data_IF_729180384192
#
_entry.id   IF_729180384192
#
_cell.length_a   1.000
_cell.length_b   1.000
_cell.length_c   1.000
_cell.angle_alpha   90.00
_cell.angle_beta   90.00
_cell.angle_gamma   90.00
#
_symmetry.space_group_name_H-M   'P 1'
#
loop_
_entity.id
_entity.type
_entity.pdbx_description
1 polymer ?
#
# COMPACT_ATOMS: atom_id res chain seq x y z
N UNK A 1 -17.22 -4.05 39.90
CA UNK A 1 -17.17 -2.83 40.31
C UNK A 1 -16.14 -2.23 38.90
N UNK A 2 -16.58 -2.09 37.65
CA UNK A 2 -15.89 -1.80 36.60
C UNK A 2 -14.96 -0.55 36.58
N UNK A 3 -13.56 -0.54 36.75
CA UNK A 3 -13.16 0.74 37.12
C UNK A 3 -13.18 1.49 35.59
N UNK A 4 -14.11 2.33 35.71
CA UNK A 4 -14.20 3.59 34.45
C UNK A 4 -12.89 4.24 34.51
N UNK A 5 -12.16 3.91 33.01
CA UNK A 5 -10.88 4.77 32.71
C UNK A 5 -10.98 6.19 32.65
N UNK A 6 -11.15 6.68 33.70
CA UNK A 6 -10.99 7.83 33.81
C UNK A 6 -10.09 8.73 32.27
N UNK A 7 -10.66 9.12 31.35
CA UNK A 7 -10.07 9.87 30.27
C UNK A 7 -9.19 11.07 30.43
N UNK A 8 -7.66 11.10 29.98
CA UNK A 8 -7.47 12.77 30.33
C UNK A 8 -7.16 13.48 29.13
N UNK A 9 -7.53 14.55 28.76
CA UNK A 9 -7.48 14.89 27.77
C UNK A 9 -6.29 16.12 27.04
N UNK A 10 -5.51 16.44 28.05
CA UNK A 10 -4.41 17.61 27.58
C UNK A 10 -3.36 16.78 27.92
N UNK A 11 -2.54 15.83 27.65
CA UNK A 11 -1.74 15.09 27.82
C UNK A 11 -0.37 15.66 26.16
N UNK A 12 0.26 16.40 26.59
CA UNK A 12 0.97 16.68 25.01
C UNK A 12 2.49 16.33 25.43
N UNK A 13 3.20 15.98 24.36
CA UNK A 13 4.51 15.90 24.61
C UNK A 13 5.45 17.29 24.26
N UNK A 14 6.23 17.47 24.90
CA UNK A 14 6.85 18.62 24.81
C UNK A 14 8.39 18.34 25.18
N UNK A 15 9.22 19.32 24.27
CA UNK A 15 10.87 18.91 24.21
C UNK A 15 11.45 20.11 25.73
N UNK A 16 11.95 19.28 27.09
CA UNK A 16 12.85 20.08 27.72
C UNK A 16 13.89 19.80 28.15
N UNK A 17 14.97 20.70 27.39
CA UNK A 17 16.35 20.13 27.58
C UNK A 17 16.51 18.92 27.00
N UNK A 18 16.13 19.06 25.37
CA UNK A 18 16.62 17.88 24.70
C UNK A 18 15.84 16.92 24.63
N UNK A 19 14.78 16.43 26.07
CA UNK A 19 14.06 15.27 25.89
C UNK A 19 12.64 15.41 25.99
N UNK A 20 11.93 14.53 25.23
CA UNK A 20 10.76 14.42 25.35
C UNK A 20 10.29 14.25 26.76
N UNK A 21 9.18 15.49 26.87
CA UNK A 21 8.28 14.97 28.08
C UNK A 21 7.24 15.22 28.50
N UNK A 22 6.04 14.67 28.73
CA UNK A 22 4.54 14.76 28.65
C UNK A 22 4.64 15.61 29.78
N UNK A 23 3.32 16.26 29.21
CA UNK A 23 2.98 18.04 29.84
C UNK A 23 1.38 17.87 29.81
N UNK A 24 1.14 17.49 31.42
CA UNK A 24 -0.98 17.91 31.23
C UNK A 24 -0.97 19.24 31.64
N UNK A 25 -1.58 20.00 30.87
CA UNK A 25 -2.71 21.44 31.24
C UNK A 25 -3.64 21.63 31.92
N UNK A 26 -3.87 22.47 32.86
CA UNK A 26 -5.13 21.98 33.35
C UNK A 26 -5.63 23.94 33.97
N UNK A 27 -6.74 24.02 34.23
CA UNK A 27 -7.25 25.77 34.50
C UNK A 27 -7.23 25.67 36.21
N UNK A 28 -6.79 26.21 36.78
CA UNK A 28 -6.14 26.61 38.35
C UNK A 28 -7.97 26.95 38.82
N UNK A 29 -8.12 27.30 40.30
CA UNK A 29 -8.69 28.14 40.88
C UNK A 29 -9.24 29.56 40.49
N UNK A 30 -7.76 29.96 40.23
CA UNK A 30 -7.47 31.48 39.54
C UNK A 30 -7.97 31.29 38.13
N UNK A 31 -8.33 31.11 38.11
CA UNK A 31 -8.24 30.90 36.30
C UNK A 31 -7.85 30.66 35.25
N UNK A 32 -5.62 30.60 35.74
CA UNK A 32 -4.64 30.66 34.81
C UNK A 32 -4.94 29.14 34.48
N UNK A 33 -4.04 29.13 33.44
CA UNK A 33 -3.66 27.72 32.73
C UNK A 33 -2.37 27.72 33.86
N UNK A 34 -2.23 26.13 34.38
CA UNK A 34 -1.10 25.56 34.99
C UNK A 34 -0.78 24.32 34.32
N UNK A 35 0.55 23.84 34.45
CA UNK A 35 1.24 22.56 33.86
C UNK A 35 1.53 21.65 34.65
N UNK A 36 1.60 20.16 34.37
CA UNK A 36 2.00 19.46 34.98
C UNK A 36 3.46 18.74 34.14
N UNK A 37 4.24 18.48 34.06
CA UNK A 37 5.50 17.87 33.18
C UNK A 37 6.30 16.36 33.91
N UNK A 38 6.19 15.32 33.00
CA UNK A 38 6.70 14.28 33.69
C UNK A 38 7.45 13.11 32.64
N UNK A 39 8.48 12.73 32.71
CA UNK A 39 9.09 12.12 31.81
C UNK A 39 8.58 10.73 31.18
N UNK A 40 7.74 10.02 31.80
CA UNK A 40 6.83 8.95 30.97
C UNK A 40 5.53 9.29 31.21
N UNK A 41 4.54 9.12 30.21
CA UNK A 41 3.20 9.45 30.40
C UNK A 41 2.48 9.06 31.20
N UNK A 42 2.62 7.37 31.49
CA UNK A 42 1.97 6.83 32.54
C UNK A 42 2.12 7.54 34.39
N UNK A 43 3.40 7.93 34.14
CA UNK A 43 3.65 9.03 35.50
C UNK A 43 2.67 10.32 36.02
N UNK A 44 1.95 10.66 34.18
CA UNK A 44 0.95 11.64 34.62
C UNK A 44 -0.28 11.71 35.43
N UNK A 45 -0.67 10.23 34.91
CA UNK A 45 -2.21 9.97 35.03
C UNK A 45 -2.86 9.70 36.69
N UNK A 46 -2.18 9.18 37.82
CA UNK A 46 -2.11 9.50 39.04
C UNK A 46 -2.52 11.11 39.44
N UNK A 47 -1.19 12.25 39.09
CA UNK A 47 -1.30 13.10 39.92
C UNK A 47 -2.45 13.94 39.27
N UNK A 48 -2.91 13.86 37.51
CA UNK A 48 -4.21 14.10 36.69
C UNK A 48 -5.48 13.95 37.66
N UNK A 49 -5.64 12.68 38.24
CA UNK A 49 -6.79 12.25 38.50
C UNK A 49 -6.53 13.06 39.85
N UNK A 50 -6.05 13.04 40.62
CA UNK A 50 -5.94 13.60 41.99
C UNK A 50 -5.99 15.43 42.37
N UNK A 51 -5.51 15.77 40.87
CA UNK A 51 -6.15 17.24 40.83
C UNK A 51 -7.21 17.27 40.32
N UNK A 52 -7.75 16.58 39.62
CA UNK A 52 -9.41 16.57 38.93
C UNK A 52 -10.07 16.58 39.21
N UNK A 53 -10.10 15.44 40.92
CA UNK A 53 -10.80 15.26 41.92
C UNK A 53 -10.64 16.44 43.21
N UNK A 54 -9.51 17.06 43.56
CA UNK A 54 -9.61 18.25 43.97
C UNK A 54 -9.93 19.35 44.28
N UNK A 55 -9.98 19.34 43.13
CA UNK A 55 -10.42 20.89 42.21
C UNK A 55 -11.84 20.89 41.91
N UNK A 56 -12.95 20.13 41.89
CA UNK A 56 -13.81 19.94 41.79
C UNK A 56 -14.52 19.99 40.29
N UNK A 57 -13.40 19.73 39.72
CA UNK A 57 -13.48 19.89 38.31
C UNK A 57 -14.48 18.74 37.59
N UNK A 58 -15.89 18.99 37.23
CA UNK A 58 -16.44 18.29 36.65
C UNK A 58 -15.77 18.72 35.08
N UNK A 59 -15.52 17.43 34.82
CA UNK A 59 -15.46 17.47 32.92
C UNK A 59 -16.64 17.47 32.20
N UNK A 60 -17.30 18.10 31.91
CA UNK A 60 -18.70 18.07 31.46
C UNK A 60 -18.66 19.55 30.67
N UNK A 61 -17.75 19.26 30.17
CA UNK A 61 -17.72 20.42 28.82
C UNK A 61 -18.36 19.54 27.65
N UNK A 62 -19.51 19.93 27.80
CA UNK A 62 -20.33 19.30 26.60
C UNK A 62 -20.08 19.59 24.99
N UNK A 63 -19.40 20.59 25.02
CA UNK A 63 -18.44 20.67 23.92
C UNK A 63 -16.81 20.06 23.45
N UNK A 64 -17.21 19.12 24.36
CA UNK A 64 -15.73 18.68 24.27
C UNK A 64 -15.42 17.63 22.77
N UNK A 65 -14.83 17.77 21.95
CA UNK A 65 -14.71 16.98 20.42
C UNK A 65 -13.30 16.04 20.25
N UNK A 66 -13.14 14.82 21.25
CA UNK A 66 -11.99 14.28 20.58
C UNK A 66 -11.72 13.80 19.08
N UNK A 67 -10.14 13.52 19.46
CA UNK A 67 -9.87 13.05 17.67
C UNK A 67 -10.45 11.70 17.90
N UNK A 68 -10.67 10.88 18.71
CA UNK A 68 -11.07 9.63 18.67
C UNK A 68 -13.04 9.53 18.18
N UNK A 69 -13.41 10.48 18.83
CA UNK A 69 -14.52 10.80 17.97
C UNK A 69 -14.90 11.75 16.58
N UNK A 70 -13.62 12.75 16.20
CA UNK A 70 -13.42 12.87 15.40
C UNK A 70 -13.23 11.61 14.09
N UNK A 71 -12.02 10.84 14.27
CA UNK A 71 -11.88 9.63 13.38
C UNK A 71 -12.93 8.59 12.99
N UNK A 72 -14.04 8.28 14.17
CA UNK A 72 -15.27 7.70 14.33
C UNK A 72 -16.17 8.03 13.57
N UNK A 73 -16.48 9.88 13.43
CA UNK A 73 -17.27 9.85 12.38
C UNK A 73 -16.86 9.87 11.35
N UNK A 74 -16.14 10.33 10.71
CA UNK A 74 -15.06 10.19 9.78
C UNK A 74 -15.19 8.65 9.30
N UNK A 75 -14.80 8.07 9.47
CA UNK A 75 -15.00 6.37 9.90
C UNK A 75 -16.05 5.90 9.15
N UNK A 76 -17.28 6.18 9.96
CA UNK A 76 -18.55 6.15 9.76
C UNK A 76 -18.95 6.63 8.43
N UNK A 77 -18.45 7.57 7.97
CA UNK A 77 -19.32 8.09 6.83
C UNK A 77 -18.11 7.42 5.58
N UNK A 78 -17.36 6.96 5.93
CA UNK A 78 -16.25 6.57 4.93
C UNK A 78 -17.09 5.02 4.42
N UNK A 79 -17.51 4.01 5.71
CA UNK A 79 -18.44 2.73 5.65
C UNK A 79 -19.75 3.18 4.92
N UNK A 80 -20.55 4.56 4.98
CA UNK A 80 -21.51 4.72 3.99
C UNK A 80 -21.20 5.42 2.86
N UNK A 81 -19.95 5.74 2.57
CA UNK A 81 -20.02 6.34 1.16
C UNK A 81 -19.61 5.18 0.44
N UNK A 82 -19.06 3.86 0.83
CA UNK A 82 -18.54 2.70 0.18
C UNK A 82 -19.86 1.85 -0.32
N UNK A 83 -20.56 1.58 1.01
CA UNK A 83 -22.07 1.23 0.79
C UNK A 83 -22.42 1.55 -0.07
N UNK A 84 -23.23 3.00 -0.13
CA UNK A 84 -24.14 3.17 -1.17
C UNK A 84 -23.32 3.50 -2.58
N UNK A 85 -21.99 3.81 -2.42
CA UNK A 85 -21.42 4.44 -4.01
C UNK A 85 -20.52 3.19 -4.67
N UNK A 86 -19.91 2.20 -3.11
CA UNK A 86 -18.48 1.72 -3.94
C UNK A 86 -17.14 2.06 -3.97
N UNK A 87 -17.45 3.41 -3.30
CA UNK A 87 -16.06 4.43 -3.31
C UNK A 87 -16.29 4.92 -1.52
N UNK A 88 -14.92 5.25 -1.07
CA UNK A 88 -13.86 4.18 -1.41
C UNK A 88 -14.33 2.44 -1.22
N UNK A 89 -12.97 1.88 -2.05
CA UNK A 89 -12.98 0.73 -1.72
C UNK A 89 -12.84 0.20 -0.01
N UNK A 90 -13.63 -1.26 0.30
CA UNK A 90 -13.05 -1.38 1.67
C UNK A 90 -11.94 -1.77 1.75
N UNK A 91 -11.12 -1.80 1.18
CA UNK A 91 -9.48 -2.23 1.12
C UNK A 91 -8.82 -0.98 1.48
N UNK A 92 -9.25 0.50 0.96
CA UNK A 92 -8.67 1.21 1.21
C UNK A 92 -9.39 2.16 2.24
N UNK A 93 -10.43 1.74 3.15
CA UNK A 93 -11.27 2.12 4.66
C UNK A 93 -10.13 1.27 5.59
N UNK A 94 -9.68 0.54 5.18
CA UNK A 94 -9.32 -0.52 6.13
C UNK A 94 -7.98 -0.14 6.54
N UNK A 95 -7.12 0.60 5.25
CA UNK A 95 -5.50 0.78 4.99
C UNK A 95 -5.70 2.32 6.10
N UNK A 96 -6.53 3.08 5.63
CA UNK A 96 -6.90 4.46 6.62
C UNK A 96 -7.23 4.03 7.61
N UNK A 97 -7.83 3.07 8.23
CA UNK A 97 -8.10 3.26 10.04
C UNK A 97 -7.00 2.49 10.10
N UNK A 98 -6.34 1.16 9.30
CA UNK A 98 -4.44 1.40 9.99
C UNK A 98 -4.11 2.57 10.94
N UNK A 99 -3.82 3.19 9.18
CA UNK A 99 -3.00 4.51 9.53
C UNK A 99 -3.58 5.70 10.74
N UNK A 100 -4.48 6.05 11.31
CA UNK A 100 -5.30 6.54 12.25
C UNK A 100 -4.95 5.81 13.36
N UNK A 101 -5.27 4.30 13.23
CA UNK A 101 -4.90 3.25 14.79
C UNK A 101 -3.61 3.40 14.79
N UNK A 102 -3.17 3.62 13.91
CA UNK A 102 -1.68 2.74 14.32
C UNK A 102 -0.52 4.11 14.93
N UNK A 103 -1.04 5.42 13.77
CA UNK A 103 -0.28 7.02 14.11
C UNK A 103 -1.04 7.65 14.65
N UNK A 104 -2.26 7.87 14.26
CA UNK A 104 -2.74 9.43 14.82
C UNK A 104 -3.48 9.14 15.96
N UNK A 105 -4.30 8.08 16.26
CA UNK A 105 -5.04 8.27 17.70
C UNK A 105 -3.88 8.01 18.83
N UNK A 106 -2.80 7.28 18.71
CA UNK A 106 -1.83 6.73 19.96
C UNK A 106 -0.97 8.24 20.13
N UNK A 107 -0.76 9.17 18.92
CA UNK A 107 -0.26 10.49 19.57
C UNK A 107 -1.61 11.44 20.02
N UNK A 108 -2.15 11.66 19.28
CA UNK A 108 -3.26 12.67 19.89
C UNK A 108 -4.34 12.22 20.58
N UNK A 109 -4.12 10.93 21.52
CA UNK A 109 -4.86 10.20 22.45
C UNK A 109 -5.94 11.69 23.39
N UNK A 110 -6.79 11.09 23.24
CA UNK A 110 -7.95 11.68 23.87
C UNK A 110 -7.38 13.24 23.63
N UNK A 111 -7.26 14.20 22.77
CA UNK A 111 -6.54 15.59 22.92
C UNK A 111 -8.02 15.87 22.58
N UNK A 112 -8.44 17.07 22.38
CA UNK A 112 -9.50 17.57 22.04
C UNK A 112 -8.99 18.46 20.56
N UNK A 113 -10.08 17.84 19.64
CA UNK A 113 -9.83 18.31 18.13
C UNK A 113 -9.38 19.86 17.83
N UNK A 114 -10.42 20.67 18.59
CA UNK A 114 -10.19 21.98 18.53
C UNK A 114 -9.25 22.56 19.23
N UNK A 115 -8.40 22.20 19.68
CA UNK A 115 -6.82 22.35 20.22
C UNK A 115 -6.09 22.29 19.48
N UNK A 116 -6.13 21.35 18.30
CA UNK A 116 -5.16 20.89 17.37
C UNK A 116 -4.79 22.24 16.20
N UNK A 117 -3.70 22.94 16.70
CA UNK A 117 -3.39 23.75 15.93
C UNK A 117 -1.94 23.46 15.41
N UNK A 118 -1.52 24.34 14.56
CA UNK A 118 -0.43 24.30 13.40
C UNK A 118 0.34 23.28 14.09
N UNK A 119 1.14 24.07 14.88
CA UNK A 119 2.25 23.47 15.84
C UNK A 119 2.34 21.95 16.64
N UNK A 120 0.91 21.73 16.46
CA UNK A 120 0.44 20.75 17.18
C UNK A 120 0.64 19.34 16.02
N UNK A 121 0.26 20.33 14.86
CA UNK A 121 0.56 18.87 13.38
C UNK A 121 1.93 18.97 13.26
N UNK A 122 2.28 20.17 12.69
CA UNK A 122 4.14 19.99 12.96
C UNK A 122 5.02 19.34 13.34
N UNK A 123 4.45 19.42 14.83
CA UNK A 123 5.13 18.18 16.01
C UNK A 123 4.88 16.79 15.55
N UNK A 124 3.22 16.67 15.26
CA UNK A 124 3.14 15.40 14.93
C UNK A 124 3.99 14.43 13.75
N UNK A 125 3.91 15.24 12.82
CA UNK A 125 4.92 15.11 11.51
C UNK A 125 6.18 15.02 12.42
N UNK A 126 6.67 15.34 12.72
CA UNK A 126 8.50 15.34 13.25
C UNK A 126 8.62 14.10 14.53
N UNK A 127 7.34 13.99 14.44
CA UNK A 127 7.30 12.47 15.81
C UNK A 127 7.11 11.67 14.82
N UNK A 128 6.91 11.34 13.58
CA UNK A 128 6.89 10.23 12.21
C UNK A 128 8.21 10.11 11.47
N UNK A 129 8.72 11.55 11.31
CA UNK A 129 9.57 11.46 10.66
C UNK A 129 11.16 11.12 11.54
N UNK A 130 11.05 10.91 12.42
CA UNK A 130 12.08 10.28 13.64
C UNK A 130 11.81 8.81 14.10
N UNK A 131 10.53 8.24 13.58
CA UNK A 131 10.34 6.62 13.57
C UNK A 131 11.01 6.33 12.11
N UNK A 132 11.89 5.53 12.62
CA UNK A 132 12.18 4.83 11.34
C UNK A 132 12.39 3.96 10.55
N UNK A 133 10.80 3.63 11.10
CA UNK A 133 9.77 2.54 10.25
C UNK A 133 9.06 3.42 9.25
N UNK A 134 8.69 4.84 9.41
CA UNK A 134 7.47 5.08 8.20
C UNK A 134 8.48 5.84 7.28
N UNK A 135 8.44 5.63 6.26
CA UNK A 135 9.07 5.52 4.88
C UNK A 135 7.82 6.98 4.45
N UNK A 136 8.45 8.27 4.00
CA UNK A 136 8.03 9.17 3.43
C UNK A 136 6.36 9.32 2.47
N UNK A 137 6.51 8.27 1.81
CA UNK A 137 5.44 8.04 1.22
C UNK A 137 4.10 7.22 2.78
N UNK A 138 4.47 6.19 2.96
CA UNK A 138 3.28 6.16 4.22
C UNK A 138 2.95 7.31 4.97
N UNK A 139 3.95 8.31 5.83
CA UNK A 139 3.95 9.70 6.25
C UNK A 139 2.79 10.45 5.44
N UNK A 140 3.02 10.90 4.17
CA UNK A 140 2.34 11.53 3.33
C UNK A 140 1.22 11.09 3.19
N UNK A 141 0.57 9.94 3.53
CA UNK A 141 -1.01 9.12 4.14
C UNK A 141 -1.40 9.43 5.10
N UNK A 142 -0.82 9.12 6.21
CA UNK A 142 -0.78 9.19 7.71
C UNK A 142 -1.62 10.87 7.24
N UNK A 143 -0.79 11.78 7.11
CA UNK A 143 -0.72 13.25 7.28
C UNK A 143 -2.49 13.62 6.28
N UNK A 144 -2.28 12.93 5.80
CA UNK A 144 -3.61 12.83 4.57
C UNK A 144 -5.12 12.52 5.15
N UNK A 145 -4.70 11.38 6.28
CA UNK A 145 -5.65 10.75 6.68
C UNK A 145 -6.06 11.79 8.32
N UNK A 146 -4.83 12.25 8.87
CA UNK A 146 -5.49 13.01 9.58
C UNK A 146 -5.94 14.28 8.99
N UNK A 147 -5.99 14.92 7.91
CA UNK A 147 -6.59 16.19 7.08
C UNK A 147 -8.27 15.68 7.01
N UNK A 148 -7.83 14.40 6.42
CA UNK A 148 -9.48 13.78 6.18
C UNK A 148 -10.52 14.14 7.43
N UNK A 149 -9.69 13.77 8.36
CA UNK A 149 -10.82 13.41 10.08
C UNK A 149 -10.96 15.26 10.20
N UNK A 150 -9.85 15.50 10.12
CA UNK A 150 -10.00 17.12 10.71
C UNK A 150 -11.14 17.98 9.24
N UNK A 151 -11.13 17.73 8.17
CA UNK A 151 -11.79 18.12 7.28
C UNK A 151 -13.67 17.55 7.63
N UNK A 152 -14.03 16.54 7.70
CA UNK A 152 -14.69 15.95 7.92
C UNK A 152 -15.50 16.59 9.47
N UNK A 153 -14.82 16.81 10.56
CA UNK A 153 -14.89 17.45 12.00
C UNK A 153 -14.93 19.17 11.53
N UNK A 154 -14.62 19.82 10.64
CA UNK A 154 -14.92 20.90 10.22
C UNK A 154 -16.10 21.31 9.61
N UNK A 155 -16.84 20.70 8.51
CA UNK A 155 -17.96 19.75 8.11
C UNK A 155 -18.95 19.91 8.67
N UNK A 156 -18.72 19.23 10.18
CA UNK A 156 -19.84 19.04 10.92
C UNK A 156 -19.63 20.02 11.90
N UNK A 157 -19.03 21.16 11.99
CA UNK A 157 -18.78 22.12 12.75
C UNK A 157 -18.49 21.84 14.25
N UNK A 158 -17.59 21.30 14.27
CA UNK A 158 -16.85 20.73 15.39
C UNK A 158 -15.96 20.75 15.66
N UNK A 159 -15.12 21.51 14.54
CA UNK A 159 -13.85 22.57 14.88
C UNK A 159 -14.13 23.66 13.79
N UNK A 160 -13.39 24.58 14.01
CA UNK A 160 -13.31 25.96 13.63
C UNK A 160 -13.10 25.48 11.78
N UNK A 161 -12.03 24.89 11.59
CA UNK A 161 -11.30 24.62 10.44
C UNK A 161 -10.55 24.00 10.37
N UNK A 162 -9.84 22.95 9.76
CA UNK A 162 -8.59 21.94 9.18
C UNK A 162 -7.25 22.85 9.22
N UNK A 163 -6.87 22.46 10.41
CA UNK A 163 -5.73 23.06 10.25
C UNK A 163 -4.76 22.73 9.39
N UNK A 164 -4.30 21.34 8.90
CA UNK A 164 -3.59 20.92 8.00
C UNK A 164 -3.39 21.77 6.71
N UNK A 165 -4.82 22.33 6.65
CA UNK A 165 -5.19 22.65 5.34
C UNK A 165 -4.04 23.94 5.35
N UNK A 166 -3.74 24.65 6.10
CA UNK A 166 -2.36 25.73 6.45
C UNK A 166 -1.25 25.52 6.35
N UNK A 167 -1.10 24.20 5.98
CA UNK A 167 0.50 23.70 6.02
C UNK A 167 0.75 23.27 4.68
N UNK A 168 1.74 23.66 3.89
CA UNK A 168 2.13 22.97 2.91
C UNK A 168 3.38 22.22 2.74
N UNK A 169 3.14 21.42 4.15
CA UNK A 169 4.06 20.33 4.33
C UNK A 169 4.19 19.13 3.32
N UNK A 170 2.98 18.92 2.81
CA UNK A 170 3.33 17.54 1.64
C UNK A 170 4.08 17.93 0.58
N UNK A 171 4.27 19.43 -0.02
CA UNK A 171 5.41 19.62 -0.91
C UNK A 171 6.81 19.95 -0.58
N UNK A 172 6.93 19.58 1.07
CA UNK A 172 8.22 19.28 1.77
C UNK A 172 8.60 17.97 1.42
N UNK A 173 7.63 17.70 1.63
CA UNK A 173 7.99 15.80 1.69
C UNK A 173 9.11 14.97 0.25
N UNK A 174 10.33 15.58 0.34
CA UNK A 174 11.20 14.73 -0.85
C UNK A 174 10.84 13.18 -0.70
N UNK A 175 9.74 12.41 -1.41
CA UNK A 175 10.00 11.28 -1.58
C UNK A 175 10.85 11.42 -2.33
N UNK A 176 12.39 10.28 -2.14
CA UNK A 176 13.27 9.66 -2.41
C UNK A 176 12.22 8.78 -3.88
N UNK A 177 12.66 9.21 -5.12
CA UNK A 177 12.62 8.70 -6.43
C UNK A 177 13.57 7.06 -5.67
N UNK A 178 12.37 6.44 -6.09
CA UNK A 178 12.91 4.61 -6.08
C UNK A 178 13.89 4.65 -7.04
N UNK A 179 14.95 4.52 -6.47
CA UNK A 179 15.97 3.84 -7.34
C UNK A 179 15.16 2.09 -7.47
N UNK A 180 14.38 1.86 -8.74
CA UNK A 180 14.53 0.50 -8.93
C UNK A 180 15.70 -0.12 -9.03
N UNK A 181 16.16 -1.20 -8.45
CA UNK A 181 17.63 -1.70 -8.72
C UNK A 181 17.04 -2.10 -10.37
N UNK A 182 17.93 -1.67 -11.28
CA UNK A 182 17.97 -2.01 -12.74
C UNK A 182 18.26 -4.12 -12.47
N UNK A 183 17.32 -4.67 -13.44
CA UNK A 183 17.55 -5.87 -13.09
C UNK A 183 18.63 -6.11 -13.92
N UNK A 184 19.70 -6.75 -13.52
CA UNK A 184 21.07 -7.49 -14.12
C UNK A 184 20.34 -8.57 -14.91
N UNK A 185 20.11 -8.68 -16.07
CA UNK A 185 20.08 -9.54 -17.37
C UNK A 185 20.86 -10.58 -17.53
N UNK A 186 22.12 -10.75 -17.01
CA UNK A 186 23.44 -11.48 -16.90
C UNK A 186 22.56 -12.32 -16.02
N UNK A 187 22.79 -11.50 -14.51
CA UNK A 187 22.14 -12.34 -13.68
C UNK A 187 20.66 -13.41 -13.59
N UNK A 188 19.74 -12.45 -14.33
CA UNK A 188 18.77 -12.82 -14.59
C UNK A 188 18.33 -12.97 -15.56
N UNK A 189 18.74 -13.95 -16.63
CA UNK A 189 18.78 -14.69 -18.05
C UNK A 189 16.74 -15.61 -17.51
N UNK A 190 15.67 -15.59 -18.92
CA UNK A 190 14.78 -15.96 -19.00
C UNK A 190 14.60 -17.05 -18.83
N UNK A 191 15.85 -18.15 -19.35
CA UNK A 191 16.51 -19.50 -18.80
C UNK A 191 16.40 -19.66 -17.22
N UNK A 192 17.11 -18.38 -16.48
CA UNK A 192 17.46 -19.19 -14.93
C UNK A 192 15.87 -18.55 -14.25
N UNK A 193 15.23 -17.65 -14.99
CA UNK A 193 13.72 -17.48 -14.37
C UNK A 193 12.83 -18.49 -14.71
N UNK A 194 12.68 -19.03 -15.85
CA UNK A 194 12.23 -20.30 -16.19
C UNK A 194 12.16 -21.54 -15.54
N UNK A 195 13.81 -21.52 -14.99
CA UNK A 195 14.21 -22.65 -14.12
C UNK A 195 13.78 -22.63 -12.82
N UNK A 196 14.20 -21.24 -12.05
CA UNK A 196 13.23 -21.36 -10.93
C UNK A 196 11.90 -21.59 -10.44
N UNK A 197 10.96 -21.23 -11.52
CA UNK A 197 10.21 -21.43 -11.59
C UNK A 197 9.63 -22.93 -11.75
N UNK A 198 10.63 -23.85 -12.17
CA UNK A 198 10.25 -25.13 -12.16
C UNK A 198 10.43 -25.97 -10.96
N UNK A 199 11.33 -24.98 -10.00
CA UNK A 199 11.47 -25.62 -8.78
C UNK A 199 10.40 -25.51 -8.03
N UNK A 200 9.34 -25.15 -8.25
CA UNK A 200 8.31 -24.33 -7.18
C UNK A 200 7.09 -25.88 -6.66
N UNK A 201 7.49 -26.45 -6.40
CA UNK A 201 7.33 -27.91 -5.86
C UNK A 201 5.62 -28.16 -6.24
N UNK A 202 4.38 -27.73 -6.04
CA UNK A 202 3.19 -27.81 -6.31
C UNK A 202 2.63 -27.18 -7.64
N UNK A 203 2.92 -28.23 -8.39
CA UNK A 203 2.11 -28.22 -9.90
C UNK A 203 1.19 -26.87 -10.46
N UNK A 204 0.33 -27.04 -9.46
CA UNK A 204 -0.97 -26.05 -9.43
C UNK A 204 -0.38 -24.63 -9.53
N UNK A 205 0.32 -24.19 -8.00
CA UNK A 205 1.24 -23.09 -8.08
C UNK A 205 2.43 -22.55 -9.42
N UNK A 206 3.02 -23.56 -9.91
CA UNK A 206 3.90 -23.32 -10.70
C UNK A 206 3.40 -23.16 -11.67
N UNK A 207 2.14 -24.15 -12.39
CA UNK A 207 1.51 -23.32 -13.66
C UNK A 207 1.23 -21.95 -13.46
N UNK A 208 0.28 -20.79 -12.44
CA UNK A 208 0.52 -19.94 -11.67
C UNK A 208 1.69 -19.27 -12.35
N UNK A 209 2.81 -19.24 -11.74
CA UNK A 209 3.84 -19.06 -12.00
C UNK A 209 4.51 -18.76 -13.50
N UNK A 210 4.27 -19.62 -14.18
CA UNK A 210 4.19 -19.73 -16.13
C UNK A 210 3.41 -18.85 -16.45
N UNK A 211 2.24 -18.84 -16.20
CA UNK A 211 1.31 -17.46 -16.98
C UNK A 211 1.89 -16.39 -16.39
N UNK A 212 2.24 -15.96 -15.03
CA UNK A 212 2.31 -14.73 -14.59
C UNK A 212 3.79 -14.41 -15.63
N UNK A 213 4.67 -14.95 -15.66
CA UNK A 213 5.80 -15.25 -16.58
C UNK A 213 5.86 -14.96 -17.99
N UNK A 214 4.77 -15.35 -18.76
CA UNK A 214 4.11 -15.01 -20.02
C UNK A 214 3.50 -13.80 -20.17
N UNK A 215 2.60 -13.86 -19.17
CA UNK A 215 1.64 -12.24 -19.26
C UNK A 215 1.56 -11.12 -18.79
N UNK A 216 2.71 -11.36 -17.24
CA UNK A 216 2.86 -10.32 -16.39
C UNK A 216 1.88 -9.46 -15.66
N UNK A 217 0.51 -10.91 -15.69
CA UNK A 217 -0.35 -10.50 -14.95
C UNK A 217 -0.15 -10.55 -13.88
N UNK A 218 -0.74 -9.18 -12.90
CA UNK A 218 -0.81 -9.42 -11.14
C UNK A 218 -1.15 -10.33 -10.51
N UNK A 219 -0.77 -11.04 -9.29
CA UNK A 219 -0.68 -11.99 -9.07
C UNK A 219 -2.43 -12.31 -8.23
N UNK A 220 -3.02 -11.22 -8.21
CA UNK A 220 -4.49 -11.02 -8.00
C UNK A 220 -5.14 -11.14 -9.05
N UNK A 221 -5.01 -10.95 -10.42
CA UNK A 221 -5.31 -11.82 -10.91
C UNK A 221 -5.48 -13.63 -11.85
N UNK A 222 -4.45 -13.64 -11.40
CA UNK A 222 -3.79 -15.38 -11.74
C UNK A 222 -4.45 -15.83 -10.81
N UNK A 223 -4.74 -15.60 -9.91
CA UNK A 223 -5.99 -16.38 -8.33
C UNK A 223 -7.17 -16.40 -9.00
N UNK A 224 -7.66 -15.32 -9.37
CA UNK A 224 -9.03 -15.38 -9.98
C UNK A 224 -9.49 -15.81 -11.82
N UNK A 225 -8.30 -16.49 -11.79
CA UNK A 225 -8.81 -17.22 -13.37
C UNK A 225 -9.87 -18.30 -13.10
N UNK A 226 -11.04 -17.92 -14.61
CA UNK A 226 -11.83 -19.53 -14.55
C UNK A 226 -11.64 -20.12 -15.96
N UNK A 227 -12.38 -20.68 -16.49
CA UNK A 227 -12.54 -21.55 -17.44
C UNK A 227 -12.71 -20.61 -18.72
N UNK A 228 -13.65 -19.80 -18.55
CA UNK A 228 -14.32 -18.68 -19.08
C UNK A 228 -13.68 -17.95 -19.72
N UNK A 229 -12.50 -17.20 -19.09
CA UNK A 229 -11.66 -16.47 -19.56
C UNK A 229 -10.24 -16.79 -20.48
N UNK A 230 -10.33 -18.31 -21.14
CA UNK A 230 -9.18 -19.10 -21.76
C UNK A 230 -10.22 -18.98 -23.59
N UNK A 231 -8.95 -18.63 -24.01
CA UNK A 231 -9.81 -18.09 -25.59
C UNK A 231 -9.13 -19.06 -26.46
N UNK A 232 -8.85 -20.44 -26.22
CA UNK A 232 -8.27 -21.26 -27.05
C UNK A 232 -8.53 -21.66 -28.24
N UNK A 233 -9.64 -21.70 -28.79
CA UNK A 233 -10.31 -21.65 -30.03
C UNK A 233 -9.63 -20.90 -31.35
N UNK A 234 -9.16 -19.52 -31.02
CA UNK A 234 -8.53 -19.45 -32.02
C UNK A 234 -7.42 -19.54 -32.63
N UNK A 235 -6.46 -19.16 -33.59
CA UNK A 235 -5.52 -19.38 -33.98
C UNK A 235 -3.85 -19.11 -32.49
N UNK A 236 -4.58 -17.96 -32.35
CA UNK A 236 -3.43 -17.50 -31.29
C UNK A 236 -4.42 -17.78 -30.10
N UNK A 237 -3.65 -18.78 -29.16
CA UNK A 237 -4.32 -18.91 -27.78
C UNK A 237 -3.99 -17.64 -26.70
N UNK A 238 -5.07 -17.16 -26.29
CA UNK A 238 -5.10 -16.00 -25.34
C UNK A 238 -5.81 -16.31 -23.74
N UNK A 239 -5.42 -15.25 -23.27
CA UNK A 239 -6.29 -15.44 -21.55
C UNK A 239 -7.10 -14.01 -21.48
N UNK A 240 -8.35 -14.04 -21.39
CA UNK A 240 -8.96 -12.63 -21.06
C UNK A 240 -8.54 -12.60 -19.24
N UNK A 241 -8.22 -11.24 -18.98
CA UNK A 241 -8.23 -10.81 -17.75
C UNK A 241 -9.40 -10.12 -17.84
N UNK A 242 -10.58 -10.20 -16.52
CA UNK A 242 -11.86 -9.81 -16.30
C UNK A 242 -12.09 -9.65 -14.78
N UNK A 243 -11.45 -10.22 -13.89
CA UNK A 243 -10.96 -10.86 -12.62
C UNK A 243 -10.56 -10.43 -11.60
N UNK A 244 -9.95 -10.12 -10.79
CA UNK A 244 -9.58 -10.42 -9.43
C UNK A 244 -9.47 -11.17 -8.47
N UNK A 245 -8.35 -11.68 -7.56
CA UNK A 245 -9.26 -12.08 -5.90
C UNK A 245 -8.82 -10.92 -5.07
N UNK A 246 -9.42 -9.93 -4.87
CA UNK A 246 -9.22 -9.02 -3.67
C UNK A 246 -8.52 -9.67 -2.18
N UNK A 247 -8.19 -8.54 -1.54
CA UNK A 247 -7.24 -9.00 -0.07
C UNK A 247 -8.07 -9.88 0.61
N UNK A 248 -9.31 -9.37 0.77
CA UNK A 248 -10.40 -9.97 1.32
C UNK A 248 -10.56 -11.27 1.03
N UNK A 249 -10.22 -11.81 0.05
CA UNK A 249 -10.70 -13.45 -1.04
C UNK A 249 -11.36 -13.15 -1.80
N UNK A 250 -12.65 -12.16 -1.88
CA UNK A 250 -13.47 -12.09 -2.60
C UNK A 250 -12.99 -12.44 -4.04
N UNK A 251 -13.74 -12.32 -5.11
CA UNK A 251 -13.73 -12.41 -6.59
C UNK A 251 -14.07 -10.81 -6.75
N UNK A 252 -13.28 -9.85 -7.71
CA UNK A 252 -14.33 -8.93 -8.25
C UNK A 252 -13.63 -7.81 -9.41
N UNK A 253 -13.75 -7.20 -10.00
CA UNK A 253 -13.03 -6.72 -11.19
C UNK A 253 -11.50 -6.05 -10.72
N UNK A 254 -10.92 -6.07 -11.60
CA UNK A 254 -9.30 -5.60 -11.75
C UNK A 254 -9.48 -3.95 -11.08
N UNK A 255 -8.37 -3.47 -10.49
CA UNK A 255 -8.30 -2.91 -9.45
C UNK A 255 -8.87 -1.09 -10.85
N UNK A 256 -8.24 -1.58 -11.71
CA UNK A 256 -8.58 -0.88 -12.85
C UNK A 256 -9.31 -0.52 -14.14
N UNK A 257 -9.88 0.16 -14.72
CA UNK A 257 -10.47 0.31 -16.16
C UNK A 257 -10.14 -0.41 -17.00
N UNK A 258 -8.81 -0.09 -17.68
CA UNK A 258 -7.87 -1.13 -17.80
C UNK A 258 -7.02 -2.03 -17.71
N UNK A 259 -7.76 -2.83 -16.84
CA UNK A 259 -7.23 -3.95 -15.87
C UNK A 259 -8.02 -5.41 -17.02
N UNK A 260 -8.85 -5.02 -17.45
CA UNK A 260 -9.71 -6.29 -18.31
C UNK A 260 -8.59 -5.75 -19.83
N UNK A 261 -8.41 -7.05 -20.07
CA UNK A 261 -7.41 -7.43 -21.57
C UNK A 261 -7.46 -8.62 -21.67
N UNK A 262 -6.65 -8.74 -22.92
CA UNK A 262 -6.38 -10.11 -23.34
C UNK A 262 -5.06 -10.55 -23.51
N UNK A 263 -4.68 -11.81 -23.27
CA UNK A 263 -3.22 -11.59 -22.88
C UNK A 263 -2.69 -12.84 -23.74
N UNK A 264 -2.08 -12.71 -24.87
CA UNK A 264 -1.41 -13.64 -25.71
C UNK A 264 -0.47 -14.74 -24.73
N UNK A 265 -0.63 -15.80 -25.37
CA UNK A 265 0.01 -17.29 -24.33
C UNK A 265 0.60 -17.93 -25.46
N UNK A 266 1.86 -18.67 -25.04
CA UNK A 266 2.29 -19.80 -26.09
C UNK A 266 1.27 -20.88 -26.18
N UNK A 267 1.32 -21.65 -27.55
CA UNK A 267 0.82 -22.72 -27.60
C UNK A 267 1.23 -24.12 -26.59
N UNK A 268 2.07 -24.10 -26.02
CA UNK A 268 3.33 -25.05 -24.66
C UNK A 268 2.35 -24.90 -23.19
N UNK A 269 2.28 -23.45 -23.09
CA UNK A 269 1.42 -22.77 -22.06
C UNK A 269 -0.11 -23.18 -22.12
N UNK A 270 -0.95 -22.95 -23.05
CA UNK A 270 -2.05 -23.61 -23.22
C UNK A 270 -2.01 -25.00 -23.14
N UNK A 271 -1.57 -25.97 -23.74
CA UNK A 271 -1.38 -27.21 -23.37
C UNK A 271 -1.41 -27.86 -21.54
N UNK A 272 -0.31 -26.84 -21.37
CA UNK A 272 -0.35 -27.28 -19.47
C UNK A 272 -1.81 -26.54 -19.14
N UNK A 273 -1.97 -25.50 -19.15
CA UNK A 273 -3.22 -25.48 -18.50
C UNK A 273 -4.52 -26.07 -19.24
N UNK A 274 -4.86 -26.58 -20.18
CA UNK A 274 -5.42 -28.00 -20.69
C UNK A 274 -5.37 -29.21 -19.74
N UNK A 275 -4.17 -29.17 -19.43
CA UNK A 275 -4.17 -30.37 -18.89
C UNK A 275 -4.11 -30.59 -17.76
N UNK A 276 -4.06 -28.80 -16.98
CA UNK A 276 -4.36 -28.83 -15.60
C UNK A 276 -5.93 -28.70 -15.21
N UNK A 277 -6.68 -28.46 -16.71
CA UNK A 277 -7.60 -28.26 -16.13
C UNK A 277 -8.69 -29.75 -16.31
N UNK A 278 -7.99 -30.64 -17.17
CA UNK A 278 -8.70 -32.16 -17.18
C UNK A 278 -8.62 -32.67 -16.11
N UNK A 279 -7.55 -32.30 -14.88
CA UNK A 279 -7.89 -33.04 -13.60
C UNK A 279 -8.12 -32.16 -12.94
N UNK A 280 -9.26 -31.05 -13.32
CA UNK A 280 -10.59 -30.52 -12.16
C UNK A 280 -11.92 -30.87 -12.05
N UNK A 281 -12.52 -30.93 -11.06
CA UNK A 281 -13.79 -31.30 -11.16
C UNK A 281 -14.57 -30.62 -12.43
N UNK A 282 -15.60 -31.44 -12.96
CA UNK A 282 -16.26 -30.90 -14.04
C UNK A 282 -16.92 -29.78 -13.51
N UNK A 283 -17.84 -29.49 -12.45
CA UNK A 283 -18.29 -28.24 -11.84
C UNK A 283 -17.18 -27.50 -11.45
N UNK A 284 -16.07 -27.17 -11.20
CA UNK A 284 -15.18 -26.79 -11.33
C UNK A 284 -14.72 -25.54 -11.83
N UNK A 285 -15.61 -24.19 -12.10
CA UNK A 285 -15.28 -23.16 -13.12
C UNK A 285 -13.66 -22.22 -12.73
N UNK A 286 -13.40 -22.02 -11.56
CA UNK A 286 -12.13 -21.65 -10.89
C UNK A 286 -11.14 -22.63 -11.45
N UNK A 287 -9.40 -22.03 -11.84
CA UNK A 287 -8.44 -22.98 -12.10
C UNK A 287 -7.85 -22.96 -10.84
N UNK A 288 -7.86 -22.26 -9.93
CA UNK A 288 -7.08 -22.11 -9.32
C UNK A 288 -7.85 -21.77 -7.52
N UNK A 289 -8.13 -23.22 -7.02
CA UNK A 289 -9.20 -22.98 -5.45
C UNK A 289 -7.85 -23.26 -4.51
N UNK A 290 -8.14 -23.55 -3.49
CA UNK A 290 -6.92 -24.81 -2.52
C UNK A 290 -7.90 -25.62 -1.96
N UNK A 291 -7.98 -26.56 -0.88
CA UNK A 291 -8.34 -27.86 -0.83
C UNK A 291 -9.46 -28.08 0.22
N UNK A 292 -9.87 -26.43 0.51
CA UNK A 292 -11.05 -25.79 0.82
C UNK A 292 -11.76 -25.04 -0.20
N UNK A 293 -11.87 -25.57 -1.40
CA UNK A 293 -12.68 -24.36 -2.31
C UNK A 293 -12.52 -23.22 -2.44
N UNK A 294 -11.94 -22.67 -2.03
CA UNK A 294 -11.57 -20.65 -1.67
C UNK A 294 -10.47 -20.54 -2.83
N UNK A 295 -10.68 -19.65 -2.95
CA UNK A 295 -8.85 -18.61 -4.03
C UNK A 295 -7.86 -19.22 -3.01
N UNK A 296 -6.71 -18.91 -4.02
CA UNK A 296 -5.52 -18.74 -3.00
C UNK A 296 -5.59 -17.94 -2.49
N UNK A 297 -4.55 -18.28 -0.59
CA UNK A 297 -4.33 -16.60 -0.64
C UNK A 297 -3.11 -15.75 -1.49
N UNK A 298 -2.63 -14.94 -1.28
CA UNK A 298 -1.36 -14.56 -2.17
C UNK A 298 0.06 -15.09 -0.86
N UNK A 299 -0.41 -15.08 0.45
CA UNK A 299 0.80 -15.83 1.24
C UNK A 299 1.34 -16.95 0.93
N UNK A 300 0.52 -18.03 0.27
CA UNK A 300 0.32 -18.95 -0.42
C UNK A 300 1.73 -19.30 -1.83
N UNK A 301 1.33 -17.92 -2.44
CA UNK A 301 1.99 -18.24 -3.27
C UNK A 301 3.55 -17.92 -3.15
N UNK A 302 3.44 -16.59 -2.12
CA UNK A 302 4.52 -16.38 -1.85
C UNK A 302 5.58 -17.41 -0.64
N UNK A 303 5.21 -18.03 -0.01
CA UNK A 303 5.85 -19.18 0.53
C UNK A 303 6.34 -20.14 -0.46
N UNK A 304 5.52 -20.46 -1.42
CA UNK A 304 5.72 -21.59 -2.63
C UNK A 304 6.76 -21.02 -2.99
N UNK A 305 7.20 -19.13 -3.41
CA UNK A 305 8.19 -19.10 -3.91
C UNK A 305 9.55 -18.85 -3.01
N UNK A 306 9.04 -18.42 -2.10
CA UNK A 306 10.44 -18.77 -1.00
C UNK A 306 11.19 -20.22 -0.79
N UNK A 307 10.39 -20.60 -0.98
CA UNK A 307 11.00 -22.86 -0.70
C UNK A 307 11.75 -22.82 -2.15
N UNK A 308 10.84 -22.13 -3.11
CA UNK A 308 11.75 -22.74 -4.70
C UNK A 308 13.15 -21.07 -4.92
N UNK A 309 12.79 -20.42 -4.22
CA UNK A 309 14.17 -19.55 -4.14
C UNK A 309 15.38 -19.92 -3.13
N UNK A 310 15.29 -20.67 -2.03
CA UNK A 310 15.94 -21.10 -1.27
C UNK A 310 16.62 -22.57 -1.74
N UNK A 311 15.44 -23.11 -2.24
CA UNK A 311 16.09 -24.53 -3.06
C UNK A 311 16.65 -24.21 -4.19
N UNK A 312 16.63 -23.23 -4.85
CA UNK A 312 17.49 -22.94 -6.30
C UNK A 312 18.65 -22.18 -5.77
N UNK A 313 18.87 -21.57 -4.29
CA UNK A 313 20.05 -21.00 -4.02
C UNK A 313 20.37 -19.63 -4.63
N UNK A 314 19.10 -18.91 -4.59
CA UNK A 314 19.28 -17.23 -4.97
C UNK A 314 18.01 -16.67 -3.99
N UNK A 315 18.10 -15.08 -4.17
CA UNK A 315 18.02 -14.22 -3.57
C UNK A 315 16.89 -13.03 -4.62
N UNK A 316 15.74 -13.09 -4.49
CA UNK A 316 14.97 -12.02 -5.70
C UNK A 316 15.19 -10.41 -5.11
N UNK A 317 15.46 -9.95 -6.45
CA UNK A 317 16.11 -8.38 -5.81
C UNK A 317 14.94 -7.69 -5.74
N UNK A 318 14.08 -8.04 -5.61
CA UNK A 318 12.95 -7.55 -5.44
C UNK A 318 12.04 -7.57 -4.05
N UNK A 319 11.77 -6.80 -3.39
CA UNK A 319 11.03 -7.35 -1.99
C UNK A 319 9.48 -7.76 -1.99
N UNK A 320 8.87 -7.04 -3.27
CA UNK A 320 7.71 -7.63 -3.15
C UNK A 320 7.15 -9.23 -4.02
N UNK A 321 8.18 -10.38 -3.45
CA UNK A 321 8.43 -11.31 -4.00
C UNK A 321 7.42 -11.74 -5.40
N UNK A 322 6.18 -12.29 -5.55
CA UNK A 322 5.25 -12.25 -6.40
C UNK A 322 5.04 -11.28 -7.37
N UNK A 323 5.41 -10.16 -7.14
CA UNK A 323 5.69 -9.20 -7.96
C UNK A 323 7.18 -9.18 -9.24
N UNK A 324 7.66 -9.93 -8.86
CA UNK A 324 9.20 -10.18 -9.63
C UNK A 324 8.79 -10.84 -11.18
N UNK A 325 7.55 -11.78 -10.91
CA UNK A 325 7.41 -11.69 -12.21
C UNK A 325 7.08 -10.83 -13.55
N UNK A 326 5.97 -10.32 -12.91
CA UNK A 326 5.35 -8.85 -13.40
C UNK A 326 6.66 -7.99 -13.98
N UNK A 327 7.38 -7.64 -12.59
CA UNK A 327 8.22 -6.51 -13.25
C UNK A 327 9.85 -7.02 -14.31
N UNK A 328 10.03 -8.43 -13.84
CA UNK A 328 10.62 -9.07 -14.72
C UNK A 328 9.95 -9.02 -16.46
N UNK A 329 9.35 -9.83 -16.37
CA UNK A 329 8.66 -9.33 -17.98
C UNK A 329 8.21 -8.18 -18.58
N UNK A 330 7.83 -7.65 -17.79
CA UNK A 330 7.57 -5.85 -18.10
C UNK A 330 8.56 -5.41 -18.87
N UNK A 331 9.64 -5.49 -17.75
CA UNK A 331 11.18 -5.24 -18.01
C UNK A 331 12.25 -5.53 -19.33
N UNK A 332 11.50 -7.06 -19.35
CA UNK A 332 12.26 -7.53 -20.83
C UNK A 332 11.50 -6.70 -21.80
N UNK A 333 9.90 -7.21 -21.99
CA UNK A 333 9.43 -6.41 -22.98
C UNK A 333 10.16 -5.29 -23.59
N UNK A 334 10.60 -4.56 -22.50
CA UNK A 334 10.74 -2.95 -22.70
C UNK A 334 12.00 -3.33 -22.91
N UNK A 335 13.15 -4.08 -22.64
CA UNK A 335 14.37 -4.37 -23.17
C UNK A 335 14.64 -4.67 -24.57
N UNK A 336 13.67 -6.31 -24.55
CA UNK A 336 13.70 -6.54 -26.47
C UNK A 336 12.88 -5.81 -26.97
N UNK A 337 12.63 -4.67 -26.72
CA UNK A 337 11.84 -3.70 -27.86
C UNK A 337 10.44 -4.21 -28.42
N UNK A 338 10.14 -5.12 -27.42
CA UNK A 338 8.50 -5.84 -28.07
C UNK A 338 7.43 -4.58 -27.82
N UNK A 339 7.62 -3.96 -27.05
CA UNK A 339 6.75 -2.43 -26.49
C UNK A 339 7.93 -1.12 -26.33
N UNK A 340 8.09 -0.14 -27.44
CA UNK A 340 8.58 0.77 -27.44
C UNK A 340 7.36 1.96 -26.93
N UNK A 341 6.76 2.11 -27.19
CA UNK A 341 5.42 2.96 -26.61
C UNK A 341 5.15 2.63 -25.33
N UNK A 342 5.14 3.39 -24.09
CA UNK A 342 5.26 3.32 -22.57
C UNK A 342 3.49 2.96 -22.79
N UNK A 343 2.55 3.77 -23.52
CA UNK A 343 1.12 3.60 -23.81
C UNK A 343 0.89 2.12 -23.80
N UNK A 344 1.42 1.98 -24.46
CA UNK A 344 1.42 0.17 -25.66
C UNK A 344 1.48 -1.01 -24.63
N UNK A 345 3.09 -0.45 -23.58
CA UNK A 345 3.46 -1.31 -22.55
C UNK A 345 1.96 -1.23 -21.00
N UNK A 346 1.95 0.30 -21.09
CA UNK A 346 1.10 0.02 -20.09
C UNK A 346 -0.69 -0.71 -20.20
N UNK A 347 -0.97 -0.50 -21.40
CA UNK A 347 -1.74 -1.35 -21.86
C UNK A 347 -1.84 -2.85 -22.00
N UNK A 348 -0.55 -3.50 -22.31
CA UNK A 348 -0.79 -4.92 -22.01
C UNK A 348 -0.53 -5.01 -20.62
N UNK A 349 0.16 -4.75 -19.62
CA UNK A 349 -0.16 -4.71 -18.26
C UNK A 349 -0.75 -4.02 -17.31
N UNK A 350 -1.99 -3.54 -18.14
CA UNK A 350 -3.43 -3.07 -17.72
C UNK A 350 -3.21 -2.02 -16.25
N UNK A 351 -2.36 -1.36 -16.67
CA UNK A 351 -1.53 -0.08 -15.82
C UNK A 351 -2.34 1.32 -16.26
N UNK A 352 -2.71 1.93 -15.36
CA UNK A 352 -3.48 3.72 -15.82
C UNK A 352 -2.04 4.90 -15.88
N UNK A 353 -1.29 4.37 -14.88
CA UNK A 353 -0.21 5.35 -15.07
C UNK A 353 1.00 4.93 -16.14
N UNK A 354 0.81 5.90 -17.54
CA UNK A 354 1.68 5.28 -18.67
C UNK A 354 2.98 6.06 -17.88
N UNK A 355 2.94 7.40 -17.17
CA UNK A 355 4.54 7.81 -16.54
C UNK A 355 5.17 7.13 -16.17
N UNK A 356 4.42 6.33 -14.98
CA UNK A 356 5.04 5.04 -14.11
C UNK A 356 5.73 4.07 -14.60
N UNK A 357 4.75 3.63 -16.05
CA UNK A 357 5.58 2.46 -16.69
C UNK A 357 6.63 2.79 -17.66
N UNK A 358 6.41 4.56 -18.49
CA UNK A 358 7.77 4.55 -19.12
C UNK A 358 9.08 4.70 -18.15
N UNK A 359 8.96 5.36 -16.82
CA UNK A 359 10.16 5.69 -16.03
C UNK A 359 10.45 4.48 -15.54
N UNK A 360 9.64 3.44 -15.19
CA UNK A 360 10.16 2.61 -14.54
C UNK A 360 10.82 1.03 -15.20
N UNK A 361 10.03 1.16 -16.68
CA UNK A 361 10.16 0.15 -17.28
C UNK A 361 11.11 0.27 -18.64
N UNK A 362 10.68 1.29 -19.53
CA UNK A 362 11.44 1.87 -20.64
C UNK A 362 12.63 2.70 -20.44
N UNK A 363 12.31 3.69 -19.47
CA UNK A 363 13.49 4.84 -19.32
C UNK A 363 14.73 4.20 -18.82
N UNK A 364 14.61 2.96 -18.23
CA UNK A 364 16.55 3.00 -17.90
C UNK A 364 17.09 1.84 -18.49
N UNK A 365 16.58 1.49 -19.84
CA UNK A 365 17.08 0.53 -20.92
C UNK A 365 17.15 1.19 -21.95
N UNK A 366 16.08 2.04 -22.70
CA UNK A 366 16.11 3.58 -23.61
C UNK A 366 17.58 3.93 -23.48
N UNK A 367 17.57 4.60 -22.60
CA UNK A 367 19.26 5.63 -22.40
C UNK A 367 20.28 5.23 -22.42
N UNK A 368 19.96 4.04 -21.90
CA UNK A 368 21.43 3.12 -22.74
C UNK A 368 22.09 2.64 -23.95
N UNK A 369 20.93 2.34 -24.32
CA UNK A 369 21.20 2.01 -25.62
C UNK A 369 21.16 3.29 -26.86
N UNK A 370 20.56 4.20 -26.51
CA UNK A 370 20.98 5.68 -27.06
C UNK A 370 22.22 5.71 -26.86
N UNK A 371 22.91 6.10 -25.37
CA UNK A 371 24.28 6.54 -25.58
C UNK A 371 25.35 5.75 -25.84
N UNK A 372 25.02 4.13 -25.92
CA UNK A 372 25.87 3.12 -26.98
C UNK A 372 25.49 3.65 -27.96
N UNK A 373 24.41 3.45 -28.71
CA UNK A 373 24.31 3.98 -30.32
C UNK A 373 25.31 5.52 -31.02
N UNK A 374 24.85 6.38 -29.40
CA UNK A 374 25.40 7.74 -29.75
C UNK A 374 27.13 7.51 -29.56
N UNK A 375 27.58 6.90 -28.84
CA UNK A 375 28.90 6.54 -28.79
C UNK A 375 29.52 6.31 -29.96
N UNK A 376 28.96 4.83 -30.39
CA UNK A 376 29.23 4.12 -31.38
C UNK A 376 29.53 5.54 -32.97
N UNK A 377 28.40 5.73 -32.91
CA UNK A 377 27.89 6.70 -33.92
C UNK A 377 29.17 7.86 -33.70
N UNK A 378 29.41 8.82 -32.50
CA UNK A 378 30.47 9.15 -32.70
C UNK A 378 31.91 8.73 -33.11
N UNK A 379 32.13 7.74 -32.30
CA UNK A 379 33.20 6.46 -32.82
C UNK A 379 33.51 6.59 -34.46
N UNK A 380 32.37 6.25 -34.54
CA UNK A 380 32.45 6.02 -36.22
C UNK A 380 32.69 7.44 -37.24
N UNK A 381 32.35 8.65 -36.76
CA UNK A 381 32.06 10.04 -37.04
C UNK A 381 33.64 10.84 -37.10
N UNK A 382 34.15 10.34 -36.34
CA UNK A 382 35.25 11.09 -35.37
C UNK A 382 36.22 10.03 -35.26
N UNK A 383 36.82 9.29 -36.01
CA UNK A 383 37.57 8.26 -36.14
C UNK A 383 38.76 9.10 -36.71
N UNK A 384 39.82 9.70 -35.82
CA UNK A 384 41.39 9.95 -35.98
C UNK A 384 42.26 9.43 -37.10
#
# INVERSE_FOLDING_TARGET
MSKEKLQYNNITPVQVGGQTKYRFSYKGADNKIKYITRKKRKDLTPEVVKKVETNGFKITDFNYWSIDQAHKLWHDRQLYLEDQYSKPSKSCIRDYNSFATFHILPYFYNQDARLINKDSVKFFVKYLENKKTINPKTLSKVFNVLSAILDESAAMKKIARNVCKDLDYLKHIVIPEKQLNKLDFNEWSLDRVIELTNHIDKKDIRLMFHIMLQTACRPSEIRGLNKSHLKFKSNQPYISITHAVKRDGSLGTPKTKGGTRDLVISTGLKDKIEEHISKLPANQESLFLNGLGNYMRLETLIRALDRATKSFGVELPIKRKCYFYRHYMATYWAKEKKYTDPQDLANALGDKDVNFVNRTYIKPYANTEMEKEKSDWLNNQFKD
#
